data_IF_188251105248
#
_entry.id   IF_188251105248
#
_cell.length_a   1.000
_cell.length_b   1.000
_cell.length_c   1.000
_cell.angle_alpha   90.00
_cell.angle_beta   90.00
_cell.angle_gamma   90.00
#
_symmetry.space_group_name_H-M   'P 1'
#
loop_
_entity.id
_entity.type
_entity.pdbx_description
1 polymer ?
#
# COMPACT_ATOMS: atom_id res chain seq x y z
N UNK A 1 -9.04 -8.54 32.73
CA UNK A 1 -8.63 -8.55 31.52
C UNK A 1 -9.62 -7.27 30.87
N UNK A 2 -8.68 -6.08 30.26
CA UNK A 2 -9.61 -5.29 29.72
C UNK A 2 -9.99 -5.25 29.09
N UNK A 3 -11.42 -4.70 28.32
CA UNK A 3 -11.89 -4.96 26.85
C UNK A 3 -10.84 -4.45 26.04
N UNK A 4 -10.35 -4.88 25.26
CA UNK A 4 -10.16 -4.77 23.70
C UNK A 4 -11.04 -3.58 23.14
N UNK A 5 -10.92 -2.54 22.82
CA UNK A 5 -11.55 -1.54 22.34
C UNK A 5 -12.03 -2.18 20.61
N UNK A 6 -12.78 -2.01 20.72
CA UNK A 6 -13.67 -2.47 19.18
C UNK A 6 -12.95 -1.18 18.20
N UNK A 7 -12.81 -1.67 16.94
CA UNK A 7 -12.21 -0.90 16.32
C UNK A 7 -13.61 -0.49 15.06
N UNK A 8 -13.75 0.55 15.12
CA UNK A 8 -15.10 1.39 14.45
C UNK A 8 -14.22 1.78 12.92
N UNK A 9 -15.08 2.23 12.33
CA UNK A 9 -14.25 2.44 10.42
C UNK A 9 -13.55 3.72 10.64
N UNK A 10 -14.57 4.95 11.49
CA UNK A 10 -13.45 6.10 11.59
C UNK A 10 -12.42 5.73 12.76
N UNK A 11 -12.04 5.23 13.35
CA UNK A 11 -11.06 4.65 14.03
C UNK A 11 -9.85 3.71 13.38
N UNK A 12 -10.20 3.00 12.71
CA UNK A 12 -9.43 2.34 11.54
C UNK A 12 -9.05 3.41 10.62
N UNK A 13 -9.75 3.83 9.86
CA UNK A 13 -9.19 5.34 9.36
C UNK A 13 -8.35 5.76 9.64
N UNK A 14 -8.35 6.92 10.67
CA UNK A 14 -7.48 7.70 11.56
C UNK A 14 -6.32 6.61 11.29
N UNK A 15 -6.27 4.94 12.05
CA UNK A 15 -5.13 4.28 11.71
C UNK A 15 -4.10 4.58 10.41
N UNK A 16 -5.49 3.86 9.72
CA UNK A 16 -4.56 4.40 8.30
C UNK A 16 -3.99 5.39 7.43
N UNK A 17 -4.74 6.37 8.05
CA UNK A 17 -4.18 7.94 8.00
C UNK A 17 -2.98 8.56 8.67
N UNK A 18 -2.65 8.28 9.37
CA UNK A 18 -1.68 8.13 10.74
C UNK A 18 -0.17 7.12 10.47
N UNK A 19 -0.09 6.18 9.26
CA UNK A 19 0.82 5.48 9.01
C UNK A 19 1.05 6.28 8.33
N UNK A 20 2.77 6.03 8.43
CA UNK A 20 3.98 7.10 8.13
C UNK A 20 4.01 6.58 6.63
N UNK A 21 3.99 5.14 5.71
CA UNK A 21 4.15 4.74 4.27
C UNK A 21 2.48 5.01 3.90
N UNK A 22 2.88 5.11 2.43
CA UNK A 22 1.54 5.55 1.66
C UNK A 22 0.97 4.03 1.72
N UNK A 23 -0.63 3.85 1.94
CA UNK A 23 -1.82 2.86 1.58
C UNK A 23 -2.20 3.30 0.35
N UNK A 24 -2.69 3.12 -0.82
CA UNK A 24 -3.62 2.71 -1.66
C UNK A 24 -4.63 1.35 -1.67
N UNK A 25 -5.93 1.41 -1.70
CA UNK A 25 -6.29 0.59 -1.84
C UNK A 25 -7.38 0.51 -3.25
N UNK A 26 -7.11 -0.83 -3.93
CA UNK A 26 -8.51 -0.84 -5.18
C UNK A 26 -9.64 -2.22 -4.81
N UNK A 27 -10.69 -1.65 -5.60
CA UNK A 27 -11.24 -2.70 -5.59
C UNK A 27 -11.00 -4.08 -6.41
N UNK A 28 -12.09 -5.09 -6.71
CA UNK A 28 -11.96 -5.94 -7.94
C UNK A 28 -12.11 -5.56 -9.39
N UNK A 29 -12.75 -3.94 -9.66
CA UNK A 29 -12.74 -3.31 -10.28
C UNK A 29 -11.70 -2.39 -11.01
N UNK A 30 -10.64 -2.08 -9.92
CA UNK A 30 -9.46 -1.42 -9.83
C UNK A 30 -9.93 -0.19 -10.12
N UNK A 31 -11.13 0.40 -9.08
CA UNK A 31 -11.68 1.89 -8.40
C UNK A 31 -10.86 1.48 -7.20
N UNK A 32 -10.18 2.93 -6.79
CA UNK A 32 -9.89 3.53 -5.67
C UNK A 32 -10.77 3.01 -4.38
N UNK A 33 -10.55 2.55 -3.52
CA UNK A 33 -11.34 2.68 -2.41
C UNK A 33 -11.24 3.27 -1.31
N UNK A 34 -9.73 3.24 -1.02
CA UNK A 34 -8.70 4.21 0.17
C UNK A 34 -7.45 4.40 -0.55
N UNK A 35 -7.08 5.68 0.18
CA UNK A 35 -5.97 5.90 -0.10
C UNK A 35 -5.58 7.12 1.12
N UNK A 36 -4.48 6.77 1.85
CA UNK A 36 -3.97 7.57 2.84
C UNK A 36 -3.30 9.18 2.33
N UNK A 37 -3.26 10.14 2.99
CA UNK A 37 -2.26 11.67 2.86
C UNK A 37 -0.72 10.78 2.50
N UNK A 38 -0.52 10.04 2.92
CA UNK A 38 1.00 9.82 2.58
C UNK A 38 1.09 9.29 0.59
N UNK A 39 -0.34 8.79 0.41
CA UNK A 39 0.03 9.08 -1.28
C UNK A 39 -0.01 10.14 -2.10
N UNK A 40 -0.20 11.75 -1.49
CA UNK A 40 -0.61 12.68 -2.23
C UNK A 40 1.14 12.80 -3.36
N UNK A 41 2.13 12.86 -2.04
CA UNK A 41 3.76 12.71 -2.67
C UNK A 41 3.80 12.28 -3.73
N UNK A 42 3.14 11.06 -4.17
CA UNK A 42 3.50 10.26 -5.21
C UNK A 42 2.58 10.68 -6.66
N UNK A 43 1.16 10.67 -5.90
CA UNK A 43 0.76 10.96 -7.31
C UNK A 43 0.63 12.42 -7.72
N UNK A 44 0.68 13.52 -7.04
CA UNK A 44 0.91 14.88 -6.62
C UNK A 44 -1.09 15.17 -7.15
N UNK A 45 -1.82 14.64 -6.73
CA UNK A 45 -3.34 14.79 -6.34
C UNK A 45 -3.31 14.51 -5.31
N UNK A 46 -4.63 15.27 -4.56
CA UNK A 46 -5.26 14.39 -3.01
C UNK A 46 -5.64 13.74 -3.23
N UNK A 47 -5.47 13.12 -1.52
CA UNK A 47 -5.84 11.25 -1.58
C UNK A 47 -7.13 11.06 -1.78
N UNK A 48 -8.04 12.08 -1.16
CA UNK A 48 -9.66 12.51 -1.34
C UNK A 48 -10.09 12.42 -3.07
N UNK A 49 -8.79 12.94 -4.26
CA UNK A 49 -9.58 12.77 -5.27
C UNK A 49 -9.00 11.49 -6.29
N UNK A 50 -8.38 10.85 -5.49
CA UNK A 50 -8.40 9.10 -6.21
C UNK A 50 -9.13 8.71 -5.54
N UNK A 51 -9.98 8.49 -4.66
CA UNK A 51 -11.36 7.73 -4.17
C UNK A 51 -12.53 8.06 -5.13
N UNK A 52 -12.63 6.69 -5.60
CA UNK A 52 -13.88 6.73 -6.85
C UNK A 52 -13.31 6.62 -8.06
N UNK A 53 -11.98 6.68 -8.47
CA UNK A 53 -11.46 7.00 -9.63
C UNK A 53 -10.99 5.66 -10.09
N UNK A 54 -11.40 5.00 -11.28
CA UNK A 54 -10.67 3.85 -11.66
C UNK A 54 -9.34 4.27 -11.90
N UNK A 55 -8.51 3.43 -12.06
CA UNK A 55 -7.20 3.53 -12.24
C UNK A 55 -6.82 3.86 -13.04
N UNK A 56 -7.06 3.78 -14.24
CA UNK A 56 -7.12 4.56 -15.46
C UNK A 56 -7.02 5.56 -16.35
N UNK A 57 -8.06 6.17 -14.84
CA UNK A 57 -7.87 7.73 -15.06
C UNK A 57 -7.22 8.40 -14.15
N UNK A 58 -6.17 7.89 -13.26
CA UNK A 58 -5.00 8.38 -12.83
C UNK A 58 -4.13 8.46 -13.24
N UNK A 59 -3.51 9.54 -14.29
CA UNK A 59 -2.27 9.39 -15.15
C UNK A 59 -0.65 8.91 -14.70
N UNK A 60 -0.66 9.14 -13.17
CA UNK A 60 0.38 8.67 -12.79
C UNK A 60 0.24 6.97 -12.94
N UNK A 61 -0.92 6.49 -12.87
CA UNK A 61 -1.38 5.06 -11.81
C UNK A 61 0.04 4.01 -13.20
N UNK A 62 -0.03 3.86 -14.28
CA UNK A 62 0.53 3.45 -15.02
C UNK A 62 2.21 3.22 -15.41
N UNK A 63 2.31 4.37 -14.84
CA UNK A 63 4.36 5.21 -15.35
C UNK A 63 4.50 4.55 -14.38
N UNK A 64 4.18 3.93 -13.07
CA UNK A 64 5.50 3.05 -12.32
C UNK A 64 5.92 1.48 -12.86
N UNK A 65 7.30 1.39 -12.57
CA UNK A 65 8.05 0.73 -13.48
C UNK A 65 9.21 0.04 -12.59
N UNK A 66 8.72 -1.80 -12.80
CA UNK A 66 7.22 -2.02 -13.34
C UNK A 66 6.23 -2.13 -12.36
N UNK A 67 4.93 -2.13 -13.11
CA UNK A 67 3.52 -1.84 -12.60
C UNK A 67 2.94 -3.02 -11.75
N UNK A 68 2.74 -2.69 -10.28
CA UNK A 68 2.69 -3.53 -9.35
C UNK A 68 1.64 -4.30 -9.48
N UNK A 69 -0.04 -3.72 -10.40
CA UNK A 69 -1.58 -3.83 -9.90
C UNK A 69 -1.54 -5.30 -11.16
N UNK A 70 -1.04 -5.38 -12.45
CA UNK A 70 -1.20 -6.29 -13.43
C UNK A 70 -0.59 -7.91 -12.68
N UNK A 71 0.94 -7.48 -12.34
CA UNK A 71 1.77 -8.73 -11.33
C UNK A 71 0.72 -9.02 -10.50
N UNK A 72 0.21 -8.32 -9.54
CA UNK A 72 -0.60 -8.93 -8.23
C UNK A 72 -1.81 -9.37 -8.46
N UNK A 73 -2.44 -9.10 -9.11
CA UNK A 73 -3.79 -10.05 -9.99
C UNK A 73 -3.51 -11.14 -10.40
N UNK A 74 -2.42 -11.32 -10.97
CA UNK A 74 -1.73 -12.43 -12.00
C UNK A 74 -1.53 -13.49 -10.82
N UNK A 75 -0.41 -13.28 -9.97
CA UNK A 75 -0.18 -14.23 -8.51
C UNK A 75 -1.00 -14.61 -7.75
N UNK A 76 -2.11 -13.33 -7.51
CA UNK A 76 -2.90 -14.09 -6.60
C UNK A 76 -2.36 -13.72 -5.00
N UNK A 77 -1.31 -13.38 -4.96
CA UNK A 77 -0.46 -13.63 -3.79
C UNK A 77 0.15 -12.39 -3.39
N UNK A 78 0.53 -12.40 -2.20
CA UNK A 78 1.61 -11.00 -1.48
C UNK A 78 2.73 -10.82 -2.70
N UNK A 79 3.11 -9.81 -3.37
CA UNK A 79 4.06 -8.88 -4.01
C UNK A 79 4.61 -8.32 -3.07
N UNK A 80 6.19 -8.54 -3.14
CA UNK A 80 6.92 -6.97 -3.11
C UNK A 80 8.34 -6.83 -4.26
N UNK A 81 7.52 -5.29 -4.56
CA UNK A 81 8.92 -4.82 -5.93
C UNK A 81 8.95 -3.96 -5.82
N UNK A 82 10.16 -3.50 -5.95
CA UNK A 82 11.24 -2.40 -5.91
C UNK A 82 10.81 -1.46 -8.12
N UNK A 83 9.92 -0.45 -7.18
CA UNK A 83 9.12 0.26 -8.10
C UNK A 83 10.06 1.88 -8.18
N UNK A 84 10.39 2.25 -9.92
CA UNK A 84 10.55 3.32 -10.15
C UNK A 84 9.31 4.71 -10.09
N UNK A 85 8.92 5.41 -8.92
CA UNK A 85 7.72 6.20 -9.58
C UNK A 85 7.75 7.25 -11.21
N UNK A 86 7.22 7.65 -11.58
CA UNK A 86 6.76 8.50 -12.97
C UNK A 86 7.91 10.06 -12.51
N UNK A 87 8.12 10.09 -11.32
CA UNK A 87 9.31 11.66 -10.98
C UNK A 87 10.77 11.05 -10.84
N UNK A 88 11.00 9.20 -10.63
CA UNK A 88 12.22 8.52 -10.90
C UNK A 88 12.60 8.60 -9.32
N UNK A 89 11.96 8.75 -8.26
CA UNK A 89 11.89 8.15 -7.06
C UNK A 89 12.17 6.23 -7.13
N UNK A 90 12.73 5.77 -6.13
CA UNK A 90 13.15 4.63 -5.81
C UNK A 90 12.19 4.21 -4.64
N UNK A 91 11.01 3.19 -4.76
CA UNK A 91 10.49 3.23 -3.96
C UNK A 91 10.39 1.35 -3.75
N UNK A 92 9.69 0.93 -2.53
CA UNK A 92 9.77 -0.40 -2.75
C UNK A 92 7.92 -0.48 -2.23
N UNK A 93 7.20 -1.07 -3.15
CA UNK A 93 5.60 -1.52 -2.72
C UNK A 93 5.58 -2.89 -2.66
N UNK A 94 4.78 -3.02 -1.85
CA UNK A 94 3.92 -4.66 -1.45
C UNK A 94 2.35 -4.14 -1.96
N UNK A 95 1.94 -5.09 -2.92
CA UNK A 95 0.87 -5.52 -3.03
C UNK A 95 -0.04 -6.58 -2.59
N UNK A 96 -0.80 -6.74 -1.92
CA UNK A 96 -1.50 -7.64 -1.17
C UNK A 96 -2.84 -7.86 -1.51
N UNK A 97 -3.33 -8.86 -2.31
CA UNK A 97 -4.47 -9.01 -2.77
C UNK A 97 -5.21 -9.65 -1.58
N UNK A 98 -6.36 -9.11 -1.37
CA UNK A 98 -6.95 -10.21 -0.05
C UNK A 98 -8.36 -10.93 -1.04
N UNK A 99 -8.49 -11.98 -0.77
CA UNK A 99 -9.15 -12.95 -1.94
C UNK A 99 -10.71 -12.91 -0.85
N UNK A 100 -11.57 -12.84 -1.64
CA UNK A 100 -13.10 -13.69 -1.24
C UNK A 100 -12.98 -15.33 -0.98
N UNK A 101 -14.50 -15.71 -0.11
CA UNK A 101 -14.23 -17.54 -0.08
C UNK A 101 -14.56 -17.96 -1.50
N UNK A 102 -14.68 -18.00 -2.63
CA UNK A 102 -14.07 -18.35 -4.35
C UNK A 102 -12.92 -17.77 -4.51
N UNK A 103 -11.74 -17.70 -3.91
CA UNK A 103 -10.71 -17.28 -4.33
C UNK A 103 -10.29 -15.86 -5.24
N UNK A 104 -11.26 -15.33 -5.49
CA UNK A 104 -11.35 -14.11 -6.37
C UNK A 104 -11.05 -12.82 -5.56
N UNK A 105 -10.31 -11.95 -6.17
CA UNK A 105 -9.56 -10.55 -5.76
C UNK A 105 -11.05 -9.74 -5.03
N UNK A 106 -10.84 -9.29 -3.95
CA UNK A 106 -11.71 -8.78 -3.56
C UNK A 106 -11.36 -7.02 -3.14
N UNK A 107 -10.42 -7.04 -2.92
CA UNK A 107 -9.45 -6.10 -3.13
C UNK A 107 -7.84 -6.00 -3.14
N UNK A 108 -7.16 -5.19 -3.49
CA UNK A 108 -5.72 -5.19 -3.37
C UNK A 108 -4.97 -3.62 -2.53
N UNK A 109 -4.37 -4.60 -1.21
CA UNK A 109 -3.54 -3.11 -0.54
C UNK A 109 -2.66 -2.98 -1.20
N UNK A 110 -1.82 -1.69 -1.32
CA UNK A 110 -1.21 -1.70 -1.56
C UNK A 110 -0.33 -0.62 -0.76
N UNK A 111 0.78 -1.31 -0.58
CA UNK A 111 1.58 -0.29 0.96
C UNK A 111 3.22 0.10 0.25
N UNK A 112 3.56 1.43 -0.26
CA UNK A 112 4.74 2.12 -1.28
C UNK A 112 5.87 2.59 0.39
N UNK A 113 6.50 2.74 0.34
CA UNK A 113 7.41 2.78 1.13
C UNK A 113 8.95 3.28 0.50
N UNK A 114 9.47 4.65 0.72
CA UNK A 114 10.63 5.66 0.02
C UNK A 114 12.13 4.86 0.57
N UNK A 115 12.84 4.26 -0.55
CA UNK A 115 14.39 3.31 -0.72
C UNK A 115 15.23 4.53 0.45
N UNK A 116 15.06 6.30 0.14
CA UNK A 116 16.01 6.81 0.57
C UNK A 116 15.73 6.96 1.96
N UNK A 117 14.65 6.76 2.50
CA UNK A 117 14.47 6.75 4.28
C UNK A 117 14.78 5.09 4.94
N UNK A 118 14.96 4.22 3.72
CA UNK A 118 15.53 3.49 4.70
C UNK A 118 17.05 3.09 5.26
N UNK A 119 17.66 3.51 4.63
CA UNK A 119 19.09 4.10 4.59
C UNK A 119 19.12 4.83 6.14
N UNK A 120 18.08 5.73 6.53
CA UNK A 120 18.54 7.00 7.58
C UNK A 120 17.86 5.78 9.08
N UNK A 121 17.49 3.87 8.86
CA UNK A 121 16.63 3.64 9.91
C UNK A 121 17.71 2.14 10.03
N UNK A 122 18.93 2.70 10.73
CA UNK A 122 19.79 1.60 11.26
C UNK A 122 19.02 0.54 12.03
N UNK A 123 18.92 -0.85 12.08
CA UNK A 123 18.29 -2.15 12.66
C UNK A 123 17.96 -1.68 14.43
N UNK A 124 16.87 -2.39 14.78
CA UNK A 124 16.73 -3.15 16.09
C UNK A 124 17.59 -3.99 16.15
N UNK A 125 18.34 -3.97 17.25
CA UNK A 125 19.17 -5.50 17.40
C UNK A 125 18.79 -6.30 18.19
N UNK A 126 17.43 -6.62 18.21
CA UNK A 126 17.34 -8.10 19.03
C UNK A 126 16.90 -9.34 17.81
N UNK A 127 18.32 -9.65 17.87
CA UNK A 127 18.59 -11.42 17.25
C UNK A 127 19.24 -11.86 17.62
N UNK A 128 20.82 -11.11 18.56
CA UNK A 128 21.76 -11.93 19.22
C UNK A 128 21.84 -12.60 20.90
N UNK A 129 21.13 -13.58 21.26
CA UNK A 129 21.12 -14.07 22.39
C UNK A 129 19.93 -15.82 22.33
N UNK A 130 20.17 -16.16 21.59
CA UNK A 130 20.11 -17.89 21.57
C UNK A 130 21.14 -19.22 20.91
N UNK A 131 21.97 -19.11 21.70
CA UNK A 131 22.74 -20.37 21.79
C UNK A 131 22.67 -20.84 23.24
N UNK A 132 22.07 -21.71 23.35
CA UNK A 132 22.41 -23.02 24.57
C UNK A 132 23.60 -23.65 24.06
#
# INVERSE_FOLDING_TARGET
MGKVPHLNVETLTKILDNIFDEVVVVDQNDIVIYANQASEKHYCERHSTLIGKHVSEIATWSEWEPNSLPISKKEKKRITVEQTSPYGEKIITTATPVLNKNKKIELIVFNVRDIKQLESVKQCPFGKHAKT
#
